data_IF_962885582064
#
_entry.id   IF_962885582064
#
_cell.length_a   1.000
_cell.length_b   1.000
_cell.length_c   1.000
_cell.angle_alpha   90.00
_cell.angle_beta   90.00
_cell.angle_gamma   90.00
#
_symmetry.space_group_name_H-M   'P 1'
#
loop_
_entity.id
_entity.type
_entity.pdbx_description
1 polymer ?
#
# COMPACT_ATOMS: atom_id res chain seq x y z
N UNK A 1 29.56 24.87 -11.94
CA UNK A 1 29.43 24.01 -10.41
C UNK A 1 29.42 22.35 -11.39
N UNK A 2 30.64 21.55 -11.23
CA UNK A 2 30.15 20.12 -11.75
C UNK A 2 29.22 19.37 -10.40
N UNK A 3 28.13 19.20 -10.14
CA UNK A 3 27.66 18.22 -9.93
C UNK A 3 28.07 16.48 -9.91
N UNK A 4 29.09 15.95 -9.04
CA UNK A 4 28.95 15.04 -9.07
C UNK A 4 28.25 14.06 -7.94
N UNK A 5 27.71 13.02 -8.91
CA UNK A 5 26.63 12.10 -8.30
C UNK A 5 27.47 11.34 -6.99
N UNK A 6 27.35 11.91 -5.77
CA UNK A 6 27.88 10.96 -4.62
C UNK A 6 26.96 9.95 -4.22
N UNK A 7 27.47 8.92 -3.66
CA UNK A 7 26.63 7.65 -3.16
C UNK A 7 25.15 7.63 -2.46
N UNK A 8 25.26 9.59 -1.62
CA UNK A 8 24.02 9.33 -0.46
C UNK A 8 22.78 10.40 -1.66
N UNK A 9 23.70 11.55 -2.91
CA UNK A 9 22.51 11.92 -3.74
C UNK A 9 22.06 10.60 -4.54
N UNK A 10 22.65 9.65 -4.99
CA UNK A 10 22.20 8.64 -5.35
C UNK A 10 20.62 7.70 -4.95
N UNK A 11 21.81 7.17 -3.67
CA UNK A 11 20.60 6.74 -2.56
C UNK A 11 19.43 7.91 -2.86
N UNK A 12 19.52 8.90 -2.37
CA UNK A 12 18.50 9.98 -2.31
C UNK A 12 17.33 9.81 -3.79
N UNK A 13 18.20 10.63 -4.27
CA UNK A 13 17.63 9.99 -6.12
C UNK A 13 16.62 8.67 -6.22
N UNK A 14 17.30 7.65 -5.87
CA UNK A 14 16.82 6.72 -5.91
C UNK A 14 15.34 6.36 -5.01
N UNK A 15 15.45 6.63 -3.60
CA UNK A 15 14.43 7.07 -2.81
C UNK A 15 13.21 7.90 -2.91
N UNK A 16 13.41 8.64 -3.58
CA UNK A 16 12.20 9.54 -4.29
C UNK A 16 11.55 8.87 -5.49
N UNK A 17 12.38 8.70 -6.50
CA UNK A 17 12.06 7.72 -7.52
C UNK A 17 10.59 6.68 -7.50
N UNK A 18 11.19 5.44 -6.87
CA UNK A 18 10.56 4.53 -5.66
C UNK A 18 9.64 5.15 -4.77
N UNK A 19 9.48 5.94 -3.86
CA UNK A 19 8.64 6.49 -2.89
C UNK A 19 7.03 6.09 -3.78
N UNK A 20 6.47 6.75 -4.70
CA UNK A 20 5.12 6.84 -5.28
C UNK A 20 4.92 5.49 -5.58
N UNK A 21 5.38 4.55 -6.49
CA UNK A 21 5.40 2.97 -6.69
C UNK A 21 5.31 2.24 -5.79
N UNK A 22 6.36 2.52 -5.06
CA UNK A 22 6.36 1.47 -3.39
C UNK A 22 4.86 1.89 -2.98
N UNK A 23 4.34 3.04 -2.33
CA UNK A 23 3.44 3.29 -1.93
C UNK A 23 2.46 2.68 -2.14
N UNK A 24 1.94 2.68 -3.57
CA UNK A 24 0.94 2.39 -4.12
C UNK A 24 0.68 0.32 -3.98
N UNK A 25 2.11 -0.15 -4.48
CA UNK A 25 2.49 -1.31 -4.08
C UNK A 25 1.68 -2.04 -2.73
N UNK A 26 2.26 -1.14 -1.63
CA UNK A 26 2.11 -1.55 -0.18
C UNK A 26 0.46 -1.65 -0.31
N UNK A 27 -0.07 -0.57 -0.44
CA UNK A 27 -1.51 0.16 -0.30
C UNK A 27 -2.53 -1.20 -0.76
N UNK A 28 -2.31 -1.31 -2.27
CA UNK A 28 -2.31 -2.44 -3.41
C UNK A 28 -2.36 -4.15 -2.57
N UNK A 29 -1.19 -4.34 -1.84
CA UNK A 29 -0.53 -5.54 -1.18
C UNK A 29 -1.61 -5.56 -0.08
N UNK A 30 -1.83 -4.66 1.16
CA UNK A 30 -3.11 -4.33 1.80
C UNK A 30 -4.41 -4.42 1.64
N UNK A 31 -4.83 -4.03 -0.04
CA UNK A 31 -6.10 -4.31 -0.24
C UNK A 31 -6.00 -5.62 -0.36
N UNK A 32 -5.16 -6.41 -0.57
CA UNK A 32 -5.47 -7.82 -1.30
C UNK A 32 -4.99 -9.06 -0.20
N UNK A 33 -4.36 -8.70 0.98
CA UNK A 33 -4.17 -9.08 2.37
C UNK A 33 -4.21 -9.16 3.57
N UNK A 34 -4.72 -7.93 4.05
CA UNK A 34 -5.68 -8.01 5.19
C UNK A 34 -6.90 -7.87 4.92
N UNK A 35 -7.50 -8.43 5.67
CA UNK A 35 -9.05 -8.75 5.80
C UNK A 35 -9.73 -6.93 6.32
N UNK A 36 -10.25 -7.05 5.22
CA UNK A 36 -11.17 -5.34 5.25
C UNK A 36 -12.13 -6.20 6.13
N UNK A 37 -11.76 -5.94 7.48
CA UNK A 37 -13.05 -6.23 8.43
C UNK A 37 -14.68 -4.91 8.18
N UNK A 38 -14.54 -4.34 7.09
CA UNK A 38 -16.22 -4.45 7.03
C UNK A 38 -16.58 -5.69 7.05
N UNK A 39 -16.87 -6.14 8.36
CA UNK A 39 -18.37 -6.72 8.94
C UNK A 39 -19.49 -6.30 8.12
N UNK A 40 -19.85 -6.46 7.40
CA UNK A 40 -20.81 -5.93 6.45
C UNK A 40 -22.25 -6.49 7.08
N UNK A 41 -22.43 -5.47 8.00
CA UNK A 41 -23.63 -5.51 8.69
C UNK A 41 -24.86 -5.41 7.84
N UNK A 42 -26.03 -6.33 7.91
CA UNK A 42 -27.36 -6.15 7.47
C UNK A 42 -28.12 -4.91 7.94
N UNK A 43 -29.21 -4.67 7.10
CA UNK A 43 -30.28 -3.63 7.85
C UNK A 43 -30.78 -4.39 9.54
N UNK A 44 -30.47 -5.40 9.46
CA UNK A 44 -30.59 -5.82 10.99
C UNK A 44 -30.03 -6.01 12.14
N UNK A 45 -28.65 -5.30 11.62
CA UNK A 45 -27.40 -5.66 12.61
C UNK A 45 -26.39 -6.63 13.10
N UNK A 46 -26.79 -7.34 12.24
CA UNK A 46 -26.24 -8.99 11.93
C UNK A 46 -24.82 -8.89 11.06
N UNK A 47 -23.93 -9.56 11.49
CA UNK A 47 -22.81 -9.54 10.37
C UNK A 47 -23.02 -10.50 9.41
N UNK A 48 -22.71 -9.62 7.81
CA UNK A 48 -23.27 -11.03 6.96
C UNK A 48 -22.03 -11.66 6.63
N UNK A 49 -21.47 -12.56 6.72
CA UNK A 49 -20.42 -13.50 6.78
C UNK A 49 -20.54 -13.88 5.23
N UNK A 50 -20.13 -13.38 3.94
CA UNK A 50 -20.23 -13.43 2.93
C UNK A 50 -19.46 -14.78 2.88
N UNK A 51 -20.48 -16.36 2.85
CA UNK A 51 -20.02 -17.55 2.93
C UNK A 51 -19.00 -17.69 1.93
N UNK A 52 -18.15 -18.36 2.27
CA UNK A 52 -16.67 -18.58 1.86
C UNK A 52 -17.27 -19.66 0.51
N UNK A 53 -16.71 -19.76 -0.65
CA UNK A 53 -16.27 -20.34 -1.90
C UNK A 53 -15.37 -19.70 -2.93
#
# INVERSE_FOLDING_TARGET
>A
MVVTADLPLWIAGLAIAAAVPVTFMVANWVRKHVDHGEMRFGPDGKVIEDEEK
#
